data_IF_335720107545
#
_entry.id   IF_335720107545
#
_cell.length_a   1.000
_cell.length_b   1.000
_cell.length_c   1.000
_cell.angle_alpha   90.00
_cell.angle_beta   90.00
_cell.angle_gamma   90.00
#
_symmetry.space_group_name_H-M   'P 1'
#
loop_
_entity.id
_entity.type
_entity.pdbx_description
1 polymer ?
#
# COMPACT_ATOMS: atom_id res chain seq x y z
N UNK A 1 -18.99 4.14 23.93
CA UNK A 1 -18.93 4.25 22.46
C UNK A 1 -17.31 4.82 21.92
N UNK A 2 -17.14 5.76 22.89
CA UNK A 2 -15.68 6.54 22.67
C UNK A 2 -14.68 5.36 22.44
N UNK A 3 -14.29 4.25 23.35
CA UNK A 3 -13.24 3.69 23.59
C UNK A 3 -13.44 2.81 22.29
N UNK A 4 -14.53 2.27 22.07
CA UNK A 4 -14.46 1.41 20.12
C UNK A 4 -14.02 2.11 19.55
N UNK A 5 -14.43 3.26 19.07
CA UNK A 5 -13.58 4.06 18.17
C UNK A 5 -12.37 4.03 18.37
N UNK A 6 -11.98 4.59 19.34
CA UNK A 6 -10.26 4.75 19.75
C UNK A 6 -9.72 3.26 19.33
N UNK A 7 -9.68 2.00 19.62
CA UNK A 7 -9.59 0.82 19.38
C UNK A 7 -9.73 0.43 18.05
N UNK A 8 -10.92 0.84 17.26
CA UNK A 8 -10.84 0.66 15.67
C UNK A 8 -9.92 1.06 14.97
N UNK A 9 -9.70 2.77 15.41
CA UNK A 9 -8.51 3.35 14.77
C UNK A 9 -6.87 2.64 15.06
N UNK A 10 -6.87 2.61 16.46
CA UNK A 10 -5.78 1.77 16.08
C UNK A 10 -5.29 0.33 15.54
N UNK A 11 -6.68 -0.48 15.40
CA UNK A 11 -6.36 -1.50 14.76
C UNK A 11 -6.26 -0.96 12.98
N UNK A 12 -6.59 0.09 12.94
CA UNK A 12 -6.60 0.39 11.16
C UNK A 12 -5.20 1.37 11.22
N UNK A 13 -4.68 1.60 12.50
CA UNK A 13 -3.43 1.97 11.79
C UNK A 13 -2.30 1.12 11.76
N UNK A 14 -2.23 0.10 13.23
CA UNK A 14 -1.30 -1.14 13.12
C UNK A 14 -1.69 -1.64 11.52
N UNK A 15 -2.76 -2.38 10.95
CA UNK A 15 -2.97 -3.03 10.19
C UNK A 15 -2.10 -2.05 8.83
N UNK A 16 -2.06 -0.93 8.45
CA UNK A 16 -1.59 -0.39 7.64
C UNK A 16 -0.20 -0.21 7.84
N UNK A 17 0.51 -0.52 9.07
CA UNK A 17 1.82 0.48 9.35
C UNK A 17 2.85 -1.22 8.74
N UNK A 18 1.89 -2.59 8.56
CA UNK A 18 2.43 -3.85 8.48
C UNK A 18 3.55 -4.13 9.37
N UNK A 19 3.51 -4.32 10.88
CA UNK A 19 4.43 -4.61 11.57
C UNK A 19 3.53 -5.05 12.32
N UNK A 20 4.94 -6.57 13.06
CA UNK A 20 4.60 -7.63 13.49
C UNK A 20 3.74 -7.86 15.28
N UNK A 21 4.11 -6.78 16.15
CA UNK A 21 4.02 -6.98 17.23
C UNK A 21 3.35 -5.52 17.70
N UNK A 22 2.00 -5.08 18.51
CA UNK A 22 1.40 -4.01 19.13
C UNK A 22 1.68 -4.93 20.89
N UNK A 23 3.07 -4.00 21.03
CA UNK A 23 3.12 -4.14 22.48
C UNK A 23 2.24 -3.49 23.13
N UNK A 24 1.09 -3.99 23.86
CA UNK A 24 0.15 -3.79 24.34
C UNK A 24 0.71 -2.96 25.66
N UNK A 25 0.08 -1.26 25.72
CA UNK A 25 0.35 -0.88 26.96
C UNK A 25 0.42 0.75 26.65
N UNK A 26 0.93 1.09 25.21
CA UNK A 26 0.09 2.68 25.10
C UNK A 26 -0.16 2.50 23.82
N UNK A 27 -1.85 3.14 24.23
CA UNK A 27 -2.15 3.73 22.53
C UNK A 27 -1.08 4.27 21.56
N UNK A 28 -0.28 3.47 20.84
CA UNK A 28 0.60 4.00 19.76
C UNK A 28 -0.26 4.47 18.60
N UNK A 29 -0.74 4.88 18.31
CA UNK A 29 -1.48 5.22 17.07
C UNK A 29 -0.49 6.51 16.32
N UNK A 30 -0.14 7.07 17.17
CA UNK A 30 1.08 8.02 16.33
C UNK A 30 2.19 7.63 15.89
N UNK A 31 3.20 6.36 16.23
CA UNK A 31 3.58 5.46 16.00
C UNK A 31 3.40 5.12 14.60
N UNK A 32 2.30 4.37 14.84
CA UNK A 32 2.04 3.19 13.69
C UNK A 32 1.76 4.64 12.45
N UNK A 33 1.10 5.56 12.92
CA UNK A 33 0.50 6.45 11.42
C UNK A 33 1.95 7.19 11.21
N UNK A 34 3.23 7.38 11.38
CA UNK A 34 4.43 7.98 11.52
C UNK A 34 5.22 6.57 10.81
N UNK A 35 4.71 5.27 11.21
CA UNK A 35 5.43 4.16 10.59
C UNK A 35 4.83 4.11 9.03
N UNK A 36 3.63 4.32 9.03
CA UNK A 36 2.79 4.06 7.95
C UNK A 36 2.97 5.39 6.52
N UNK A 37 3.21 6.22 6.85
CA UNK A 37 3.74 7.64 6.60
C UNK A 37 5.06 7.33 5.80
N UNK A 38 6.10 6.91 6.61
CA UNK A 38 7.45 6.64 6.11
C UNK A 38 7.39 5.28 4.87
N UNK A 39 6.35 4.29 5.60
CA UNK A 39 6.10 3.68 4.66
C UNK A 39 5.62 3.74 3.10
N UNK A 40 4.63 5.02 3.00
CA UNK A 40 3.51 5.65 2.02
C UNK A 40 5.11 6.15 1.07
N UNK A 41 5.83 6.76 1.85
CA UNK A 41 6.87 7.84 0.62
C UNK A 41 7.71 7.04 0.10
N UNK A 42 8.20 5.90 0.97
CA UNK A 42 9.23 4.82 0.70
C UNK A 42 8.88 4.09 -0.87
N UNK A 43 7.40 3.53 -0.51
CA UNK A 43 6.95 3.09 -1.56
C UNK A 43 6.03 3.65 -3.05
N UNK A 44 6.04 4.74 -2.48
CA UNK A 44 5.51 5.71 -3.51
C UNK A 44 6.62 5.48 -4.78
N UNK A 45 5.53 5.52 -5.91
CA UNK A 45 5.83 4.73 -7.42
C UNK A 45 5.69 6.48 -8.13
N UNK A 46 6.81 6.60 -8.20
CA UNK A 46 7.12 8.02 -8.50
C UNK A 46 7.41 7.86 -10.54
N UNK A 47 7.38 6.71 -10.81
CA UNK A 47 7.41 6.74 -12.72
C UNK A 47 7.28 5.52 -12.51
N UNK A 48 7.05 4.50 -13.96
CA UNK A 48 7.31 3.03 -14.50
C UNK A 48 7.88 3.44 -15.71
N UNK A 49 9.23 2.66 -15.75
CA UNK A 49 10.10 2.69 -17.17
C UNK A 49 8.77 2.08 -18.38
N UNK A 50 8.62 2.35 -19.35
CA UNK A 50 7.54 1.65 -20.15
C UNK A 50 8.69 0.60 -20.93
N UNK A 51 7.86 -0.14 -21.97
CA UNK A 51 8.50 -1.02 -22.97
C UNK A 51 8.87 0.00 -24.27
N UNK A 52 8.10 0.97 -24.51
CA UNK A 52 8.46 2.34 -25.01
C UNK A 52 9.69 2.97 -25.16
N UNK A 53 10.61 2.95 -24.03
CA UNK A 53 11.91 3.47 -23.62
C UNK A 53 11.42 4.79 -23.02
N UNK A 54 10.83 5.33 -22.73
CA UNK A 54 10.16 6.53 -21.99
C UNK A 54 9.85 6.04 -20.90
N UNK A 55 9.91 7.12 -19.56
CA UNK A 55 9.50 7.14 -18.21
C UNK A 55 8.11 7.72 -18.54
N UNK A 56 7.18 7.11 -18.07
CA UNK A 56 5.58 7.45 -17.28
C UNK A 56 5.56 7.60 -15.74
N UNK A 57 5.34 9.44 -15.31
CA UNK A 57 5.44 9.92 -14.21
C UNK A 57 3.70 10.14 -13.79
N UNK A 58 2.71 10.36 -15.01
CA UNK A 58 1.09 10.80 -14.86
C UNK A 58 1.07 9.75 -14.28
N UNK A 59 -0.24 10.10 -13.13
CA UNK A 59 -0.61 9.27 -12.08
C UNK A 59 -1.77 8.03 -12.94
N UNK A 60 -2.48 9.16 -13.67
CA UNK A 60 -3.52 8.17 -14.53
C UNK A 60 -3.06 7.24 -15.19
N UNK A 61 -2.27 7.34 -16.38
CA UNK A 61 -1.25 6.59 -17.18
C UNK A 61 -0.35 5.11 -16.52
N UNK A 62 0.09 6.00 -15.17
CA UNK A 62 0.87 4.81 -14.21
C UNK A 62 -0.48 3.85 -13.75
N UNK A 63 -1.58 3.99 -13.80
CA UNK A 63 -2.83 3.41 -13.31
C UNK A 63 -2.77 2.08 -14.17
N UNK A 64 -3.74 2.82 -15.45
CA UNK A 64 -3.64 2.17 -16.64
C UNK A 64 -2.75 0.94 -17.22
N UNK A 65 -1.47 1.53 -16.75
CA UNK A 65 0.20 0.43 -17.25
C UNK A 65 -0.04 -0.55 -15.94
N UNK A 66 0.03 -0.33 -14.49
CA UNK A 66 -0.17 -1.68 -13.91
C UNK A 66 -1.39 -2.11 -13.85
N UNK A 67 -2.69 -1.88 -14.35
CA UNK A 67 -4.06 -2.59 -14.32
C UNK A 67 -3.79 -3.69 -15.85
N UNK A 68 -3.03 -3.21 -16.59
CA UNK A 68 -2.87 -3.91 -18.18
C UNK A 68 -1.92 -5.24 -17.55
N UNK A 69 -0.69 -4.76 -16.79
CA UNK A 69 0.33 -5.63 -16.72
C UNK A 69 -0.54 -6.76 -15.37
N UNK A 70 -1.26 -6.65 -14.59
CA UNK A 70 -1.72 -7.16 -13.71
C UNK A 70 -2.46 -8.26 -14.22
N UNK A 71 -3.74 -7.69 -15.04
CA UNK A 71 -4.58 -8.45 -16.19
C UNK A 71 -3.88 -9.72 -17.15
N UNK A 72 -3.01 -9.06 -17.66
CA UNK A 72 -1.91 -10.25 -17.98
C UNK A 72 -1.62 -11.14 -17.18
N UNK A 73 -0.94 -10.27 -16.27
CA UNK A 73 -0.61 -11.71 -15.48
C UNK A 73 -1.16 -12.80 -15.09
N UNK A 74 -2.64 -12.13 -15.00
CA UNK A 74 -3.73 -12.88 -13.81
C UNK A 74 -4.04 -14.22 -15.19
N UNK A 75 -4.21 -13.48 -16.47
CA UNK A 75 -4.64 -14.47 -17.44
C UNK A 75 -3.66 -15.28 -17.66
N UNK A 76 -2.59 -15.26 -18.00
CA UNK A 76 -1.28 -16.18 -17.91
C UNK A 76 -1.08 -17.14 -17.08
N UNK A 77 -1.40 -16.85 -15.79
CA UNK A 77 -1.53 -17.57 -14.81
C UNK A 77 -2.66 -18.85 -14.90
N UNK A 78 -3.87 -18.14 -15.15
CA UNK A 78 -5.20 -18.69 -15.37
C UNK A 78 -4.89 -19.99 -16.47
N UNK A 79 -4.31 -19.34 -18.04
CA UNK A 79 -4.25 -20.16 -18.86
C UNK A 79 -3.13 -21.09 -18.85
N UNK A 80 -2.75 -21.73 -18.03
CA UNK A 80 -1.10 -22.62 -17.59
C UNK A 80 -2.09 -23.52 -16.45
N UNK A 81 -3.02 -23.68 -16.27
CA UNK A 81 -4.07 -25.11 -15.01
C UNK A 81 -4.49 -25.61 -16.65
#
# INVERSE_FOLDING_TARGET
>A
EYEQILFQEETLWFQKSRKKWIRWGTRNTSFFHTQTFIWRKRNHIHGLFLSIGDWCTKLERLKEEATMFFKELIILYSGRV
#
